data_IF_439487545840
#
_entry.id   IF_439487545840
#
_cell.length_a   1.000
_cell.length_b   1.000
_cell.length_c   1.000
_cell.angle_alpha   90.00
_cell.angle_beta   90.00
_cell.angle_gamma   90.00
#
_symmetry.space_group_name_H-M   'P 1'
#
loop_
_entity.id
_entity.type
_entity.pdbx_description
1 polymer ?
#
# COMPACT_ATOMS: atom_id res chain seq x y z
N UNK A 1 33.85 2.39 -11.02
CA UNK A 1 32.81 2.73 -11.22
C UNK A 1 31.90 2.24 -10.04
N UNK A 2 32.03 2.87 -9.11
CA UNK A 2 31.91 2.51 -7.62
C UNK A 2 32.06 3.83 -6.33
N UNK A 3 30.86 5.27 -7.22
CA UNK A 3 30.96 6.41 -6.56
C UNK A 3 29.39 6.68 -6.41
N UNK A 4 28.73 5.69 -6.33
CA UNK A 4 26.97 6.52 -6.59
C UNK A 4 26.31 5.10 -5.68
N UNK A 5 26.68 4.79 -4.28
CA UNK A 5 26.25 3.67 -3.52
C UNK A 5 26.29 4.14 -2.50
N UNK A 6 25.28 4.32 -1.64
CA UNK A 6 25.28 5.14 -0.17
C UNK A 6 24.02 3.59 0.53
N UNK A 7 24.78 2.96 1.33
CA UNK A 7 24.23 2.19 2.03
C UNK A 7 23.11 1.02 1.40
N UNK A 8 24.12 -0.02 0.47
CA UNK A 8 23.36 -0.57 -0.89
C UNK A 8 22.06 -0.32 -1.56
N UNK A 9 22.03 0.90 -1.56
CA UNK A 9 20.66 1.46 -2.47
C UNK A 9 21.92 2.95 -3.61
N UNK A 10 21.64 2.53 -4.52
CA UNK A 10 22.11 3.20 -5.97
C UNK A 10 21.17 4.08 -5.34
N UNK A 11 22.04 5.66 -5.77
CA UNK A 11 21.37 7.00 -5.85
C UNK A 11 20.19 7.25 -6.95
N UNK A 12 20.89 6.89 -7.98
CA UNK A 12 19.73 7.08 -9.07
C UNK A 12 18.23 5.92 -9.01
N UNK A 13 18.33 5.33 -8.22
CA UNK A 13 17.21 4.08 -8.24
C UNK A 13 16.17 5.41 -7.07
N UNK A 14 16.89 5.30 -6.18
CA UNK A 14 16.07 6.45 -5.15
C UNK A 14 15.84 7.78 -5.91
N UNK A 15 16.47 8.65 -6.64
CA UNK A 15 16.03 9.74 -7.61
C UNK A 15 14.96 9.17 -8.59
N UNK A 16 14.88 8.08 -9.46
CA UNK A 16 14.08 7.57 -10.16
C UNK A 16 12.40 7.45 -9.51
N UNK A 17 12.82 6.46 -8.01
CA UNK A 17 11.51 6.71 -7.22
C UNK A 17 10.41 7.62 -6.85
N UNK A 18 11.47 8.69 -6.84
CA UNK A 18 11.04 9.46 -5.79
C UNK A 18 10.18 10.80 -7.43
N UNK A 19 11.13 10.97 -8.63
CA UNK A 19 10.38 11.71 -9.65
C UNK A 19 9.11 10.55 -10.44
N UNK A 20 8.77 9.50 -10.20
CA UNK A 20 7.80 8.66 -10.33
C UNK A 20 6.76 8.97 -9.53
N UNK A 21 7.05 9.32 -7.86
CA UNK A 21 6.30 9.60 -6.95
C UNK A 21 5.50 11.29 -7.41
N UNK A 22 6.16 11.99 -7.25
CA UNK A 22 5.68 13.62 -7.54
C UNK A 22 5.42 13.55 -8.45
N UNK A 23 4.49 12.91 -9.71
CA UNK A 23 3.34 13.84 -10.62
C UNK A 23 2.07 13.44 -10.15
N UNK A 24 2.04 12.37 -8.98
CA UNK A 24 1.11 11.56 -8.68
C UNK A 24 0.43 12.86 -7.50
N UNK A 25 1.09 13.30 -6.67
CA UNK A 25 1.10 14.21 -5.60
C UNK A 25 0.73 15.76 -6.27
N UNK A 26 1.39 16.01 -7.86
CA UNK A 26 1.32 17.19 -8.62
C UNK A 26 -0.38 17.51 -8.72
N UNK A 27 -0.85 16.44 -9.36
CA UNK A 27 -2.53 16.06 -9.76
C UNK A 27 -3.25 15.97 -8.71
N UNK A 28 -3.19 15.89 -7.49
CA UNK A 28 -4.07 16.45 -6.56
C UNK A 28 -5.13 17.64 -6.88
N UNK A 29 -6.43 17.83 -7.08
CA UNK A 29 -6.52 18.50 -6.96
C UNK A 29 -7.46 19.02 -5.24
N UNK A 30 -7.03 19.77 -4.67
CA UNK A 30 -6.90 20.28 -3.20
C UNK A 30 -8.63 20.02 -2.84
N UNK A 31 -8.82 21.47 -4.05
CA UNK A 31 -10.20 21.96 -3.90
C UNK A 31 -11.50 20.69 -3.56
N UNK A 32 -11.24 19.76 -3.94
CA UNK A 32 -12.35 18.14 -3.73
C UNK A 32 -12.20 17.79 -2.35
N UNK A 33 -10.95 17.46 -1.27
CA UNK A 33 -10.78 17.26 0.07
C UNK A 33 -11.21 18.06 0.89
N UNK A 34 -12.09 19.35 0.82
CA UNK A 34 -12.65 19.48 2.00
C UNK A 34 -14.15 19.06 2.08
N UNK A 35 -14.97 18.68 0.15
CA UNK A 35 -16.47 17.99 0.55
C UNK A 35 -15.79 16.65 0.63
N UNK A 36 -14.83 16.28 0.67
CA UNK A 36 -15.04 14.63 0.77
C UNK A 36 -14.72 14.31 2.44
N UNK A 37 -14.00 15.68 3.29
CA UNK A 37 -13.88 15.86 4.94
C UNK A 37 -15.32 15.68 5.45
N UNK A 38 -16.48 16.48 4.53
CA UNK A 38 -18.04 16.07 5.37
C UNK A 38 -18.53 15.23 5.06
N UNK A 39 -18.17 14.01 4.28
CA UNK A 39 -18.64 12.51 4.26
C UNK A 39 -17.74 11.76 5.22
N UNK A 40 -17.13 12.44 6.29
CA UNK A 40 -16.46 11.36 6.83
C UNK A 40 -17.19 9.86 7.37
N UNK A 41 -18.53 10.17 7.62
CA UNK A 41 -19.04 8.63 7.27
C UNK A 41 -18.56 7.54 5.94
N UNK A 42 -18.85 8.38 4.88
CA UNK A 42 -18.36 7.34 3.71
C UNK A 42 -17.19 7.31 3.52
N UNK A 43 -16.27 7.88 4.35
CA UNK A 43 -14.42 7.54 4.28
C UNK A 43 -14.38 6.85 5.51
N UNK A 44 -14.75 6.98 6.29
CA UNK A 44 -14.40 5.99 7.49
C UNK A 44 -15.08 4.43 7.50
N UNK A 45 -16.39 4.44 6.93
CA UNK A 45 -17.29 3.53 6.16
C UNK A 45 -16.42 2.58 4.90
N UNK A 46 -15.70 3.54 4.30
CA UNK A 46 -15.02 3.01 3.08
C UNK A 46 -13.70 2.39 3.72
N UNK A 47 -12.72 3.06 4.37
CA UNK A 47 -11.66 3.13 5.43
C UNK A 47 -11.85 1.78 6.65
N UNK A 48 -12.88 1.54 6.85
CA UNK A 48 -13.40 0.23 7.51
C UNK A 48 -13.62 -0.89 7.09
N UNK A 49 -14.24 -0.44 5.63
CA UNK A 49 -14.45 -1.37 4.76
C UNK A 49 -13.28 -2.26 4.23
N UNK A 50 -12.44 -1.44 3.70
CA UNK A 50 -10.88 -1.32 3.26
C UNK A 50 -10.64 -1.57 4.15
N UNK A 51 -10.42 -1.48 5.17
CA UNK A 51 -9.76 -2.34 6.48
C UNK A 51 -9.90 -3.76 7.07
N UNK A 52 -11.02 -3.89 6.82
CA UNK A 52 -11.49 -5.61 7.27
C UNK A 52 -11.75 -6.43 5.73
N UNK A 53 -12.21 -5.65 4.96
CA UNK A 53 -12.27 -7.02 3.65
C UNK A 53 -10.72 -7.23 3.04
N UNK A 54 -9.65 -6.49 3.61
CA UNK A 54 -8.26 -7.11 2.51
C UNK A 54 -7.70 -7.78 2.91
N UNK A 55 -7.27 -7.84 4.62
CA UNK A 55 -7.07 -9.31 5.39
C UNK A 55 -7.69 -10.22 5.53
N UNK A 56 -9.80 -10.27 5.46
CA UNK A 56 -10.49 -11.27 5.81
C UNK A 56 -10.21 -12.15 4.73
N UNK A 57 -10.28 -11.23 2.95
CA UNK A 57 -10.05 -11.84 1.85
C UNK A 57 -8.63 -12.77 1.85
N UNK A 58 -7.61 -11.77 1.57
CA UNK A 58 -6.24 -12.09 2.26
C UNK A 58 -5.93 -13.79 3.00
N UNK A 59 -6.54 -13.77 4.20
CA UNK A 59 -6.76 -15.06 5.10
C UNK A 59 -7.43 -16.19 4.49
N UNK A 60 -8.69 -15.87 4.38
CA UNK A 60 -9.69 -16.85 3.17
C UNK A 60 -8.38 -17.16 2.11
N UNK A 61 -7.83 -16.21 0.93
CA UNK A 61 -7.08 -16.80 0.07
C UNK A 61 -6.12 -17.88 0.98
N UNK A 62 -5.28 -17.18 1.96
CA UNK A 62 -3.81 -17.75 2.29
C UNK A 62 -4.35 -19.39 2.93
N UNK A 63 -5.83 -19.75 3.80
CA UNK A 63 -6.26 -21.03 4.47
C UNK A 63 -6.43 -21.65 2.77
N UNK A 64 -7.53 -21.07 1.74
CA UNK A 64 -7.77 -22.36 1.09
C UNK A 64 -6.70 -22.40 -0.37
N UNK A 65 -5.94 -21.77 -0.39
CA UNK A 65 -5.35 -22.05 -1.47
C UNK A 65 -3.84 -22.58 -0.84
N UNK A 66 -3.44 -22.03 0.15
CA UNK A 66 -2.01 -22.74 0.77
C UNK A 66 -1.96 -23.34 2.25
N UNK A 67 -2.54 -24.37 1.99
CA UNK A 67 -2.57 -25.16 3.56
C UNK A 67 -1.67 -26.02 3.45
N UNK A 68 -0.78 -25.95 2.36
CA UNK A 68 1.18 -26.97 2.33
C UNK A 68 2.02 -26.66 2.83
N UNK A 69 1.84 -24.84 2.63
CA UNK A 69 3.22 -23.88 2.87
C UNK A 69 3.01 -23.13 3.66
N UNK A 70 3.37 -22.59 4.98
CA UNK A 70 3.48 -21.77 5.88
C UNK A 70 4.15 -20.75 5.87
N UNK A 71 4.82 -20.74 5.03
CA UNK A 71 6.12 -19.66 4.75
C UNK A 71 4.82 -18.56 3.95
N UNK A 72 4.76 -18.94 2.84
CA UNK A 72 3.93 -18.17 1.81
C UNK A 72 2.15 -17.82 2.35
N UNK A 73 1.83 -18.69 3.22
CA UNK A 73 0.51 -18.32 3.81
C UNK A 73 0.82 -16.64 4.80
N UNK A 74 1.86 -17.24 5.53
CA UNK A 74 2.47 -15.91 6.69
C UNK A 74 2.81 -14.42 5.54
N UNK A 75 3.35 -14.76 4.58
CA UNK A 75 3.78 -13.78 3.64
C UNK A 75 2.45 -12.98 3.23
N UNK A 76 1.55 -13.89 2.66
CA UNK A 76 0.23 -13.40 2.07
C UNK A 76 -0.47 -12.62 3.35
N UNK A 77 -0.59 -13.22 4.41
CA UNK A 77 -0.92 -12.51 5.56
C UNK A 77 -0.70 -11.27 6.04
N UNK A 78 1.04 -11.11 5.88
CA UNK A 78 1.56 -10.32 6.50
C UNK A 78 1.05 -8.44 4.80
N UNK A 79 1.11 -9.34 3.58
CA UNK A 79 0.86 -8.26 2.88
C UNK A 79 -0.81 -7.80 2.99
N UNK A 80 -1.55 -8.70 3.47
CA UNK A 80 -2.88 -8.39 3.79
C UNK A 80 -3.28 -7.33 5.14
N UNK A 81 -2.05 -7.82 5.95
CA UNK A 81 -1.86 -6.27 6.84
C UNK A 81 -0.94 -5.02 6.72
N UNK A 82 0.12 -5.22 5.49
CA UNK A 82 0.23 -4.02 4.95
C UNK A 82 -0.30 -3.23 4.55
N UNK A 83 -1.54 -2.86 4.81
CA UNK A 83 -2.76 -2.14 3.72
C UNK A 83 -1.81 -0.90 3.08
N UNK A 84 -2.41 -1.00 1.67
CA UNK A 84 -2.10 0.19 0.92
C UNK A 84 -3.47 1.25 1.48
N UNK A 85 -2.99 2.33 2.74
CA UNK A 85 -3.69 3.87 2.37
C UNK A 85 -2.53 4.77 2.65
#
# INVERSE_FOLDING_TARGET
>A
LSAVEIDGISLPIAIGLLVMMYPVLAKVRYDRLNSVTGDRKLLLSSLALNWLLGPALMFALAWLMLPDLPEYRTGLIIVGLARCI
#
